data_IF_922320917001
#
_entry.id   IF_922320917001
#
_cell.length_a   1.000
_cell.length_b   1.000
_cell.length_c   1.000
_cell.angle_alpha   90.00
_cell.angle_beta   90.00
_cell.angle_gamma   90.00
#
_symmetry.space_group_name_H-M   'P 1'
#
loop_
_entity.id
_entity.type
_entity.pdbx_description
1 polymer ?
#
# COMPACT_ATOMS: atom_id res chain seq x y z
N UNK A 1 23.16 -17.87 -34.97
CA UNK A 1 21.72 -17.00 -34.81
C UNK A 1 21.22 -16.69 -33.41
N UNK A 2 21.68 -15.75 -32.93
CA UNK A 2 21.59 -15.04 -31.87
C UNK A 2 19.99 -14.80 -31.69
N UNK A 3 19.36 -15.04 -30.77
CA UNK A 3 17.87 -15.45 -30.26
C UNK A 3 17.92 -13.34 -29.80
N UNK A 4 17.44 -12.84 -30.56
CA UNK A 4 17.10 -11.56 -29.67
C UNK A 4 15.84 -12.09 -28.88
N UNK A 5 16.03 -11.72 -27.76
CA UNK A 5 14.57 -12.18 -26.74
C UNK A 5 14.09 -11.00 -26.64
N UNK A 6 13.03 -10.36 -27.07
CA UNK A 6 11.84 -9.04 -27.11
C UNK A 6 12.23 -8.99 -25.07
N UNK A 7 12.88 -8.00 -25.08
CA UNK A 7 13.00 -7.53 -23.67
C UNK A 7 11.47 -7.24 -23.78
N UNK A 8 10.47 -7.48 -22.78
CA UNK A 8 8.93 -7.50 -23.19
C UNK A 8 9.13 -6.54 -22.00
N UNK A 9 7.95 -5.55 -21.61
CA UNK A 9 7.73 -5.05 -20.70
C UNK A 9 7.82 -5.78 -19.18
N UNK A 10 8.34 -5.72 -18.30
CA UNK A 10 8.15 -6.03 -17.41
C UNK A 10 6.90 -6.10 -16.82
N UNK A 11 6.71 -7.66 -16.20
CA UNK A 11 4.96 -7.68 -16.00
C UNK A 11 5.54 -6.71 -14.75
N UNK A 12 4.55 -5.97 -14.18
CA UNK A 12 4.25 -5.60 -12.95
C UNK A 12 3.63 -6.54 -12.11
N UNK A 13 4.73 -7.32 -10.91
CA UNK A 13 4.17 -7.90 -10.46
C UNK A 13 2.92 -7.44 -9.12
N UNK A 14 3.49 -6.56 -8.95
CA UNK A 14 2.24 -5.60 -7.65
C UNK A 14 1.56 -4.46 -8.40
N UNK A 15 0.25 -5.36 -8.57
CA UNK A 15 -0.72 -4.30 -8.91
C UNK A 15 -1.80 -3.97 -7.01
N UNK A 16 -1.72 -2.60 -7.08
CA UNK A 16 -2.24 -2.31 -5.94
C UNK A 16 -3.72 -2.60 -6.10
N UNK A 17 -4.24 -3.00 -5.13
CA UNK A 17 -5.67 -3.33 -4.99
C UNK A 17 -6.62 -2.28 -4.42
N UNK A 18 -7.75 -1.94 -4.55
CA UNK A 18 -8.46 -0.97 -4.11
C UNK A 18 -9.43 -1.65 -2.87
N UNK A 19 -9.36 -1.15 -1.64
CA UNK A 19 -9.87 -1.45 -0.70
C UNK A 19 -11.14 -0.14 -0.57
N UNK A 20 -12.26 -0.64 0.59
CA UNK A 20 -13.28 0.40 0.81
C UNK A 20 -13.59 -0.37 2.34
N UNK A 21 -13.38 0.76 3.34
CA UNK A 21 -13.71 0.69 4.80
C UNK A 21 -14.55 1.70 4.61
N UNK A 22 -15.40 1.62 6.21
CA UNK A 22 -16.13 2.33 6.93
C UNK A 22 -15.54 2.82 8.39
N UNK A 23 -15.77 3.50 7.82
CA UNK A 23 -14.90 4.84 9.38
C UNK A 23 -16.01 5.37 10.50
N UNK A 24 -15.81 6.15 11.88
CA UNK A 24 -16.57 7.22 11.91
C UNK A 24 -15.61 8.07 11.61
N UNK A 25 -16.71 9.63 11.57
CA UNK A 25 -16.46 10.48 11.06
C UNK A 25 -15.36 11.18 11.76
N UNK A 26 -15.60 11.43 12.66
CA UNK A 26 -14.31 11.56 13.45
C UNK A 26 -12.64 11.28 13.30
N UNK A 27 -12.50 9.65 12.54
CA UNK A 27 -11.47 9.05 12.48
C UNK A 27 -10.74 9.76 10.92
N UNK A 28 -12.10 10.25 10.30
CA UNK A 28 -11.81 10.84 8.53
C UNK A 28 -11.43 11.44 8.76
N UNK A 29 -12.14 12.70 9.88
CA UNK A 29 -11.34 13.67 10.03
C UNK A 29 -9.90 14.07 10.05
N UNK A 30 -9.57 13.35 11.52
CA UNK A 30 -8.05 13.16 11.79
C UNK A 30 -7.41 12.78 9.97
N UNK A 31 -7.33 11.88 9.28
CA UNK A 31 -7.00 11.13 8.32
C UNK A 31 -6.58 12.52 7.27
N UNK A 32 -7.70 13.61 7.00
CA UNK A 32 -7.68 14.97 6.31
C UNK A 32 -6.76 15.27 6.94
N UNK A 33 -6.57 15.60 8.21
CA UNK A 33 -5.41 16.98 9.01
C UNK A 33 -4.05 16.25 8.73
N UNK A 34 -4.20 14.97 8.80
CA UNK A 34 -2.80 14.21 8.26
C UNK A 34 -2.52 14.81 6.90
N UNK A 35 -3.45 14.19 6.41
CA UNK A 35 -2.88 14.50 4.45
C UNK A 35 -2.80 15.80 4.59
N UNK A 36 -3.47 17.20 5.52
CA UNK A 36 -2.91 18.09 5.11
C UNK A 36 -1.51 18.67 5.63
N UNK A 37 -0.86 18.19 6.64
CA UNK A 37 0.48 17.84 7.28
C UNK A 37 1.12 17.58 6.39
N UNK A 38 1.31 16.26 5.69
CA UNK A 38 2.26 15.90 5.01
C UNK A 38 2.13 16.42 3.66
N UNK A 39 1.28 16.93 3.05
CA UNK A 39 0.90 18.17 1.82
C UNK A 39 2.18 19.31 2.15
N UNK A 40 1.98 19.68 3.45
CA UNK A 40 3.19 20.79 4.14
C UNK A 40 4.49 20.55 4.00
N UNK A 41 4.75 18.79 4.11
CA UNK A 41 6.12 18.85 4.69
C UNK A 41 6.74 18.53 3.14
N UNK A 42 5.75 17.53 2.11
CA UNK A 42 6.23 17.53 0.68
C UNK A 42 6.05 18.43 -0.39
N UNK A 43 6.26 19.78 -0.20
CA UNK A 43 5.82 20.64 -1.34
C UNK A 43 6.88 20.90 -3.11
N UNK A 44 5.76 20.68 -3.79
CA UNK A 44 5.84 20.00 -4.71
C UNK A 44 5.59 18.62 -5.35
N UNK A 45 5.00 18.00 -4.47
CA UNK A 45 4.86 16.32 -3.96
C UNK A 45 3.28 16.45 -4.65
N UNK A 46 2.34 15.93 -5.51
CA UNK A 46 0.80 15.36 -5.10
C UNK A 46 0.73 14.22 -5.02
N UNK A 47 0.48 14.64 -3.08
CA UNK A 47 0.24 13.60 -2.02
C UNK A 47 -1.45 13.35 -2.11
N UNK A 48 -1.62 12.40 -2.41
CA UNK A 48 -3.34 11.77 -1.75
C UNK A 48 -3.61 11.41 -0.79
N UNK A 49 -4.94 10.91 -0.48
CA UNK A 49 -5.60 10.54 0.72
C UNK A 49 -5.12 9.44 1.05
N UNK A 50 -5.25 8.46 -0.36
CA UNK A 50 -4.68 7.36 -0.31
C UNK A 50 -2.76 6.64 -0.27
N UNK A 51 -2.09 7.49 -0.26
CA UNK A 51 -0.45 7.69 0.14
C UNK A 51 -0.44 7.98 1.90
N UNK A 52 -1.39 9.06 2.39
CA UNK A 52 -1.34 9.24 3.60
C UNK A 52 -1.85 7.85 4.46
N UNK A 53 -2.69 7.39 3.80
CA UNK A 53 -3.62 6.12 4.48
C UNK A 53 -2.55 4.94 4.09
N UNK A 54 -1.64 4.56 3.44
CA UNK A 54 -1.17 3.36 3.19
C UNK A 54 0.48 3.99 4.47
N UNK A 55 0.67 5.52 4.55
CA UNK A 55 1.63 5.41 5.57
C UNK A 55 1.01 5.44 6.93
N UNK A 56 0.33 5.64 7.13
CA UNK A 56 -0.65 5.28 8.52
C UNK A 56 -1.00 4.15 8.35
N UNK A 57 -1.29 3.20 7.65
CA UNK A 57 -1.34 1.30 7.98
C UNK A 57 0.39 0.49 8.02
N UNK A 58 1.30 1.42 7.32
CA UNK A 58 2.55 0.53 7.17
C UNK A 58 3.21 0.97 8.48
N UNK A 59 2.91 2.45 9.35
CA UNK A 59 3.30 2.87 10.32
C UNK A 59 2.43 2.00 11.70
N UNK A 60 1.27 1.79 11.62
CA UNK A 60 1.16 1.20 12.78
C UNK A 60 1.16 -0.43 12.74
N UNK A 61 1.59 -1.25 11.37
CA UNK A 61 1.85 -2.60 10.84
C UNK A 61 2.97 -2.41 11.79
N UNK A 62 4.08 -1.36 11.15
CA UNK A 62 5.02 -1.63 12.13
C UNK A 62 5.76 -1.68 13.13
N UNK A 63 4.83 -0.86 14.25
CA UNK A 63 4.51 -0.38 15.28
C UNK A 63 4.47 -1.19 16.06
N UNK A 64 3.53 -2.54 15.63
CA UNK A 64 3.43 -4.08 15.98
C UNK A 64 4.15 -4.89 16.01
N UNK A 65 5.53 -5.39 16.42
CA UNK A 65 6.85 -6.45 15.95
C UNK A 65 6.25 -7.51 16.32
N UNK A 66 4.55 -8.03 17.58
CA UNK A 66 4.13 -9.25 17.86
C UNK A 66 3.69 -10.23 17.07
N UNK A 67 5.04 -10.75 16.80
CA UNK A 67 4.76 -11.94 15.75
C UNK A 67 3.73 -12.27 14.39
N UNK A 68 4.72 -12.26 13.58
CA UNK A 68 3.68 -12.81 11.92
C UNK A 68 4.88 -13.48 11.42
N UNK A 69 5.32 -14.58 11.70
CA UNK A 69 5.37 -15.55 11.05
C UNK A 69 3.64 -16.62 10.78
N UNK A 70 3.42 -15.58 10.16
CA UNK A 70 1.65 -16.63 9.94
C UNK A 70 1.72 -16.99 8.66
N UNK A 71 2.29 -18.66 8.69
CA UNK A 71 2.12 -19.51 7.49
C UNK A 71 0.55 -19.13 6.69
N UNK A 72 -0.50 -18.44 6.85
CA UNK A 72 -1.73 -18.67 6.51
C UNK A 72 -0.76 -17.14 5.02
N UNK A 73 0.17 -16.59 5.12
CA UNK A 73 0.09 -15.47 4.36
C UNK A 73 0.66 -15.92 2.72
N UNK A 74 1.38 -17.03 2.83
CA UNK A 74 2.18 -17.71 1.59
C UNK A 74 1.21 -18.60 1.00
N UNK A 75 -0.18 -19.13 1.90
CA UNK A 75 -1.31 -20.00 1.26
C UNK A 75 -2.54 -19.36 0.46
N UNK A 76 -2.91 -18.15 1.24
CA UNK A 76 -3.69 -17.03 0.27
C UNK A 76 -2.89 -16.38 -0.61
N UNK A 77 -1.32 -16.06 -0.73
CA UNK A 77 -0.99 -15.76 -1.98
C UNK A 77 -0.59 -17.03 -2.73
N UNK A 78 -0.83 -18.24 -2.26
CA UNK A 78 -0.81 -19.02 -3.14
C UNK A 78 -2.10 -19.58 -4.23
N UNK A 79 -3.25 -19.55 -3.05
CA UNK A 79 -4.34 -19.13 -3.86
C UNK A 79 -5.12 -18.43 -4.59
N UNK A 80 -4.28 -16.79 -4.98
CA UNK A 80 -4.76 -16.26 -5.60
C UNK A 80 -3.53 -16.42 -6.73
N UNK A 81 -3.82 -17.08 -6.85
CA UNK A 81 -2.44 -16.99 -8.42
C UNK A 81 -2.98 -18.57 -9.05
N UNK A 82 -3.89 -19.20 -8.59
CA UNK A 82 -4.43 -21.14 -9.19
C UNK A 82 -6.01 -20.08 -9.60
#
# INVERSE_FOLDING_TARGET
MEKTGKRGRPKKENVMETIAVRLPFEIILEIDNYVNKLKKQFQGMNITRADAIRQLINNGLNANPKESKNPDIEEEKRRFWD
#
